data_IF_645047844017
#
_entry.id   IF_645047844017
#
_cell.length_a   1.000
_cell.length_b   1.000
_cell.length_c   1.000
_cell.angle_alpha   90.00
_cell.angle_beta   90.00
_cell.angle_gamma   90.00
#
_symmetry.space_group_name_H-M   'P 1'
#
loop_
_entity.id
_entity.type
_entity.pdbx_description
1 polymer ?
#
# COMPACT_ATOMS: atom_id res chain seq x y z
N UNK A 1 -11.12 -5.32 21.76
CA UNK A 1 -10.79 -5.21 20.71
C UNK A 1 -9.39 -5.42 20.82
N UNK A 2 -8.83 -5.99 20.14
CA UNK A 2 -6.92 -5.80 20.64
C UNK A 2 -6.33 -5.30 19.06
N UNK A 3 -5.71 -4.62 19.51
CA UNK A 3 -4.74 -3.91 18.01
C UNK A 3 -3.67 -5.42 17.52
N UNK A 4 -2.75 -5.11 16.29
CA UNK A 4 -2.15 -6.13 15.73
C UNK A 4 -1.00 -6.52 16.47
N UNK A 5 -0.63 -5.96 17.88
CA UNK A 5 0.38 -6.10 18.84
C UNK A 5 0.43 -6.87 20.31
N UNK A 6 -0.96 -7.19 19.79
CA UNK A 6 -1.81 -7.49 20.95
C UNK A 6 -2.11 -6.75 22.28
N UNK A 7 -2.15 -5.51 21.87
CA UNK A 7 -2.72 -3.92 23.26
C UNK A 7 -4.34 -4.10 22.97
N UNK A 8 -4.60 -3.60 24.10
CA UNK A 8 -5.98 -3.30 24.33
C UNK A 8 -6.63 -1.97 23.55
N UNK A 9 -7.45 -1.67 22.80
CA UNK A 9 -7.69 -0.94 21.94
C UNK A 9 -8.36 -0.13 23.22
N UNK A 10 -7.86 1.43 23.02
CA UNK A 10 -8.16 2.67 24.35
C UNK A 10 -8.50 3.82 23.16
N UNK A 11 -9.83 4.12 22.77
CA UNK A 11 -9.91 5.64 22.11
C UNK A 11 -9.34 6.33 22.45
N UNK A 12 -9.22 7.22 21.24
CA UNK A 12 -8.77 8.70 21.57
C UNK A 12 -9.27 9.70 20.41
N UNK A 13 -10.63 10.28 21.26
CA UNK A 13 -11.15 10.81 19.90
C UNK A 13 -10.09 12.11 19.07
N UNK A 14 -9.53 12.69 20.08
CA UNK A 14 -8.75 13.58 19.19
C UNK A 14 -7.45 13.26 18.57
N UNK A 15 -7.26 12.08 18.10
CA UNK A 15 -6.49 11.52 17.20
C UNK A 15 -7.04 11.34 16.01
N UNK A 16 -8.02 11.03 15.80
CA UNK A 16 -8.98 10.68 15.02
C UNK A 16 -8.68 12.06 13.59
N UNK A 17 -8.75 11.94 12.38
CA UNK A 17 -8.28 12.62 11.68
C UNK A 17 -7.38 12.82 10.75
N UNK A 18 -7.00 13.96 9.76
CA UNK A 18 -5.37 13.72 9.30
C UNK A 18 -4.88 14.48 9.52
N UNK A 19 -3.53 14.19 9.33
CA UNK A 19 -1.90 14.68 10.50
C UNK A 19 -1.17 14.49 9.05
N UNK A 20 -0.67 16.17 9.14
CA UNK A 20 0.17 16.46 7.86
C UNK A 20 1.96 16.09 8.34
N UNK A 21 2.77 15.96 7.93
CA UNK A 21 4.13 16.17 8.52
C UNK A 21 4.72 17.43 8.70
N UNK A 22 5.73 17.41 9.56
CA UNK A 22 6.42 19.25 9.81
C UNK A 22 7.91 18.94 9.67
N UNK A 23 8.19 17.88 10.43
CA UNK A 23 9.65 17.80 10.48
C UNK A 23 9.70 16.90 11.43
N UNK A 24 11.30 16.49 11.98
CA UNK A 24 11.42 16.44 13.18
C UNK A 24 12.27 16.46 13.97
N UNK A 25 12.87 16.31 15.28
CA UNK A 25 13.39 16.27 16.03
C UNK A 25 14.79 15.31 16.85
N UNK A 26 15.86 15.60 17.09
CA UNK A 26 16.66 14.33 16.69
C UNK A 26 16.35 13.68 18.54
N UNK A 27 15.94 14.77 19.17
CA UNK A 27 15.43 14.00 20.46
C UNK A 27 14.43 12.84 20.84
N UNK A 28 14.75 11.69 20.93
CA UNK A 28 13.31 10.39 20.51
C UNK A 28 12.56 11.15 21.84
N UNK A 29 12.42 11.77 22.92
CA UNK A 29 11.65 12.43 23.56
C UNK A 29 11.05 13.41 23.85
N UNK A 30 11.44 14.19 22.22
CA UNK A 30 11.04 15.81 22.29
C UNK A 30 9.17 15.95 22.59
N UNK A 31 8.69 17.30 23.16
CA UNK A 31 7.79 17.52 23.73
C UNK A 31 7.27 18.66 23.13
N UNK A 32 8.58 19.67 22.55
CA UNK A 32 8.43 21.02 22.29
C UNK A 32 8.86 21.09 20.58
N UNK A 33 9.09 21.81 20.27
CA UNK A 33 9.45 22.22 18.46
C UNK A 33 10.91 22.89 18.59
N UNK A 34 11.23 22.87 19.73
CA UNK A 34 12.67 22.91 19.87
C UNK A 34 13.41 22.32 18.66
N UNK A 35 14.51 23.15 17.99
CA UNK A 35 14.91 22.08 17.23
C UNK A 35 14.19 21.64 16.44
N UNK A 36 13.42 21.82 16.05
CA UNK A 36 12.76 20.66 14.78
C UNK A 36 13.29 21.48 13.55
N UNK A 37 14.20 20.55 12.74
CA UNK A 37 14.48 19.87 11.56
C UNK A 37 13.52 19.91 10.93
N UNK A 38 13.76 20.38 9.32
CA UNK A 38 12.65 20.20 8.29
C UNK A 38 13.82 19.34 6.86
N UNK A 39 12.78 18.47 6.77
CA UNK A 39 13.33 17.00 5.88
C UNK A 39 12.26 16.26 5.46
N UNK A 40 12.73 15.66 4.52
CA UNK A 40 11.52 14.24 4.22
C UNK A 40 12.46 13.03 4.83
N UNK A 41 11.83 13.04 6.15
CA UNK A 41 11.53 11.97 6.80
C UNK A 41 11.01 10.93 6.96
N UNK A 42 10.75 9.74 5.90
CA UNK A 42 9.61 9.11 6.65
C UNK A 42 8.14 9.32 5.26
N UNK A 43 6.77 9.52 5.64
CA UNK A 43 5.65 9.82 5.22
C UNK A 43 4.89 10.70 5.62
N UNK A 44 4.34 11.63 4.39
CA UNK A 44 3.88 12.86 4.41
C UNK A 44 2.55 13.21 5.59
N UNK A 45 2.00 12.08 5.29
CA UNK A 45 0.46 12.24 6.10
C UNK A 45 0.45 10.54 6.58
N UNK A 46 0.08 11.10 7.52
CA UNK A 46 -0.72 10.10 8.54
C UNK A 46 -2.67 10.27 8.81
N UNK A 47 -3.03 9.28 9.00
CA UNK A 47 -4.89 9.27 8.86
C UNK A 47 -4.85 8.53 10.43
N UNK A 48 -5.45 8.69 11.43
CA UNK A 48 -5.77 7.77 12.34
C UNK A 48 -7.70 7.42 12.28
N UNK A 49 -7.84 6.12 11.63
CA UNK A 49 -9.31 5.44 11.34
C UNK A 49 -9.50 5.27 12.78
N UNK A 50 -11.02 5.37 12.56
CA UNK A 50 -11.85 4.99 13.86
C UNK A 50 -11.89 3.63 14.30
N UNK A 51 -11.45 3.65 15.64
CA UNK A 51 -11.74 2.45 16.07
C UNK A 51 -10.17 1.75 16.33
N UNK A 52 -9.12 2.14 16.02
CA UNK A 52 -8.41 1.98 15.53
C UNK A 52 -7.62 0.97 14.51
N UNK A 53 -8.57 1.16 13.60
CA UNK A 53 -8.79 0.88 11.61
C UNK A 53 -7.51 0.77 11.72
N UNK A 54 -6.94 -0.60 10.75
CA UNK A 54 -5.52 -0.20 9.89
C UNK A 54 -5.26 0.28 8.30
N UNK A 55 -4.55 0.88 7.96
CA UNK A 55 -4.91 0.92 6.66
C UNK A 55 -3.10 1.08 6.28
N UNK A 56 -2.84 0.23 5.15
CA UNK A 56 -1.50 0.47 4.63
C UNK A 56 -0.06 -0.26 4.94
N UNK A 57 0.72 0.58 6.03
CA UNK A 57 1.61 -0.22 6.86
C UNK A 57 1.14 0.43 7.92
N UNK A 58 0.19 1.38 8.22
CA UNK A 58 -0.38 1.67 9.55
C UNK A 58 -1.15 0.68 10.30
N UNK A 59 -0.25 -0.64 10.95
CA UNK A 59 -1.67 -1.70 11.66
C UNK A 59 -2.56 -1.65 12.92
N UNK A 60 -3.02 -0.49 12.65
CA UNK A 60 -3.62 0.02 13.79
C UNK A 60 -3.04 1.17 15.07
N UNK A 61 -3.79 1.59 16.26
CA UNK A 61 -3.76 2.31 16.85
C UNK A 61 -4.24 2.38 18.09
N UNK A 62 -3.81 2.97 19.41
CA UNK A 62 -4.42 2.41 20.39
C UNK A 62 -4.34 4.15 21.15
N UNK A 63 -4.91 4.56 22.35
CA UNK A 63 -4.41 6.09 22.85
C UNK A 63 -3.13 5.99 23.67
N UNK A 64 -2.09 6.51 23.06
CA UNK A 64 -0.94 6.79 23.05
C UNK A 64 0.42 6.05 21.87
N UNK A 65 -0.12 5.32 21.44
CA UNK A 65 0.68 3.78 20.45
C UNK A 65 -0.33 4.19 19.39
N UNK A 66 1.15 4.22 18.53
CA UNK A 66 0.73 3.66 16.73
C UNK A 66 1.67 2.21 16.40
N UNK A 67 0.96 1.45 15.53
CA UNK A 67 1.52 0.30 15.12
C UNK A 67 1.70 0.36 13.69
N UNK A 68 3.29 -0.05 13.78
CA UNK A 68 3.61 0.34 11.54
C UNK A 68 4.17 -1.18 11.67
N UNK A 69 4.12 -1.84 10.35
CA UNK A 69 4.23 -3.28 9.77
C UNK A 69 5.13 -2.94 8.27
N UNK A 70 6.11 -3.38 7.73
CA UNK A 70 6.94 -2.81 6.59
C UNK A 70 6.86 -3.99 5.83
N UNK A 71 5.71 -4.72 5.96
CA UNK A 71 5.76 -5.96 5.28
C UNK A 71 7.48 -7.16 5.04
N UNK A 72 6.61 -8.45 4.53
CA UNK A 72 7.97 -9.39 4.85
C UNK A 72 8.57 -9.78 6.03
N UNK A 73 9.59 -10.06 6.45
CA UNK A 73 9.71 -10.54 7.78
C UNK A 73 10.39 -9.55 8.42
N UNK A 74 9.69 -8.48 8.44
CA UNK A 74 9.60 -7.02 9.54
C UNK A 74 8.94 -7.05 10.82
N UNK A 75 9.48 -7.02 11.89
CA UNK A 75 8.72 -6.80 13.25
C UNK A 75 7.86 -5.89 13.08
N UNK A 76 6.56 -5.51 13.88
CA UNK A 76 5.59 -4.93 14.32
C UNK A 76 6.21 -4.16 14.96
N UNK A 77 6.20 -2.94 14.60
CA UNK A 77 6.48 -1.52 15.56
C UNK A 77 5.79 -0.84 15.84
N UNK A 78 6.23 -0.57 17.50
CA UNK A 78 4.84 0.35 18.18
C UNK A 78 5.35 1.75 18.97
N UNK A 79 5.08 2.97 18.14
CA UNK A 79 5.39 3.58 18.75
C UNK A 79 4.81 4.73 19.35
N UNK A 80 5.13 5.17 20.55
CA UNK A 80 4.52 5.74 21.24
C UNK A 80 3.93 7.02 21.11
N UNK A 81 2.94 7.89 21.03
CA UNK A 81 2.69 9.29 20.72
C UNK A 81 2.36 9.98 21.37
N UNK A 82 2.86 11.75 21.61
CA UNK A 82 1.79 12.52 22.00
C UNK A 82 1.16 13.33 21.72
N UNK A 83 -0.38 13.75 22.06
CA UNK A 83 -0.35 15.37 21.16
C UNK A 83 -0.25 16.63 22.10
N UNK A 84 0.39 17.66 21.26
CA UNK A 84 -0.07 18.77 22.36
C UNK A 84 -0.56 19.94 21.55
N UNK A 85 -1.46 20.80 21.90
CA UNK A 85 -1.54 22.23 21.40
C UNK A 85 -0.60 23.26 21.93
N UNK A 86 -0.06 23.77 20.46
CA UNK A 86 0.66 24.66 20.21
C UNK A 86 0.58 25.85 19.60
N UNK A 87 0.74 27.24 19.52
CA UNK A 87 0.08 28.28 19.05
C UNK A 87 -1.33 27.23 18.46
N UNK A 88 -2.06 27.23 18.95
CA UNK A 88 -3.44 27.06 19.18
C UNK A 88 -3.47 26.16 18.00
N UNK A 89 -2.62 25.00 17.56
CA UNK A 89 -2.62 23.79 16.60
C UNK A 89 -2.16 22.63 17.25
N UNK A 90 -2.97 21.33 17.00
CA UNK A 90 -2.30 20.30 17.56
C UNK A 90 -1.32 19.60 16.93
N UNK A 91 -0.45 18.88 17.59
CA UNK A 91 0.62 18.98 17.42
C UNK A 91 0.95 17.07 17.42
N UNK A 92 1.11 16.13 17.02
CA UNK A 92 1.17 14.69 17.43
C UNK A 92 3.06 14.79 17.00
N UNK A 93 3.68 14.01 17.84
CA UNK A 93 4.49 13.62 18.10
C UNK A 93 4.89 12.25 18.48
N UNK A 94 5.75 11.75 17.32
CA UNK A 94 5.84 10.08 17.21
C UNK A 94 7.56 10.33 17.67
N UNK A 95 7.66 9.35 19.01
CA UNK A 95 8.71 8.88 19.40
C UNK A 95 9.70 7.69 18.83
N UNK A 96 10.18 7.80 17.80
CA UNK A 96 11.27 6.65 17.79
C UNK A 96 12.30 6.46 18.21
N UNK A 97 13.06 5.73 18.24
CA UNK A 97 14.66 5.13 18.89
C UNK A 97 15.22 6.30 18.66
N UNK A 98 15.54 6.64 17.70
CA UNK A 98 16.73 7.66 17.32
C UNK A 98 16.24 9.15 17.05
N UNK A 99 14.56 9.43 17.12
CA UNK A 99 14.21 10.67 16.77
C UNK A 99 12.81 10.91 17.23
N UNK A 100 12.23 11.86 17.30
CA UNK A 100 10.60 12.04 17.17
C UNK A 100 10.07 13.12 15.77
N UNK A 101 9.01 12.37 15.05
CA UNK A 101 8.41 12.34 14.18
C UNK A 101 7.17 13.73 14.85
N UNK A 102 7.09 14.72 13.90
CA UNK A 102 6.35 15.77 14.12
C UNK A 102 5.30 16.08 13.04
N UNK A 103 4.26 15.77 13.77
CA UNK A 103 3.39 16.06 12.36
C UNK A 103 2.06 17.21 13.12
N UNK A 104 0.97 17.70 12.18
CA UNK A 104 0.21 19.02 12.43
C UNK A 104 -1.16 18.20 12.13
N UNK A 105 -2.25 18.94 12.98
CA UNK A 105 -3.31 18.39 12.60
C UNK A 105 -4.28 19.42 11.65
N UNK A 106 -4.46 18.34 10.46
CA UNK A 106 -4.99 19.29 8.99
C UNK A 106 -6.26 19.52 9.47
N UNK A 107 -7.27 18.40 9.66
CA UNK A 107 -8.66 18.31 10.13
C UNK A 107 -8.76 17.21 10.94
N UNK A 108 -9.92 17.14 11.35
CA UNK A 108 -10.78 16.10 12.14
C UNK A 108 -11.90 15.40 11.58
N UNK A 109 -11.99 15.34 10.28
CA UNK A 109 -12.62 14.19 9.25
C UNK A 109 -12.77 12.70 10.02
N UNK A 110 -13.86 12.30 9.62
CA UNK A 110 -13.88 10.94 9.90
C UNK A 110 -13.62 10.45 8.66
N UNK A 111 -12.70 9.75 8.68
CA UNK A 111 -11.73 9.04 7.12
C UNK A 111 -12.65 7.76 7.52
N UNK A 112 -12.23 6.33 6.23
CA UNK A 112 -13.29 5.09 6.22
C UNK A 112 -11.92 4.51 5.28
N UNK A 113 -11.35 3.62 5.47
CA UNK A 113 -10.42 2.78 4.75
C UNK A 113 -10.88 2.98 2.98
N UNK A 114 -11.74 2.91 2.65
CA UNK A 114 -13.08 2.69 1.58
C UNK A 114 -13.12 4.38 0.99
N UNK A 115 -12.27 5.09 1.52
CA UNK A 115 -12.15 6.61 0.93
C UNK A 115 -11.44 7.41 0.99
N UNK A 116 -10.02 6.77 1.39
CA UNK A 116 -8.88 6.86 2.08
C UNK A 116 -8.10 6.50 0.63
N UNK A 117 -6.96 7.77 0.47
CA UNK A 117 -6.09 7.50 -0.58
C UNK A 117 -6.15 7.52 -2.20
N UNK A 118 -5.70 7.42 -2.63
CA UNK A 118 -5.87 7.14 -4.32
C UNK A 118 -7.18 6.10 -5.15
N UNK A 119 -8.29 6.91 -5.37
CA UNK A 119 -9.13 6.12 -6.00
C UNK A 119 -9.03 6.36 -7.69
N UNK A 120 -8.55 5.38 -8.48
CA UNK A 120 -8.87 5.49 -10.09
C UNK A 120 -10.63 4.91 -10.60
N UNK A 121 -11.03 5.93 -12.00
CA UNK A 121 -12.02 5.17 -12.43
C UNK A 121 -11.38 3.86 -12.77
N UNK A 122 -12.83 3.31 -12.70
CA UNK A 122 -12.81 1.77 -12.68
C UNK A 122 -14.05 1.31 -13.41
N UNK A 123 -14.95 2.34 -13.74
CA UNK A 123 -15.81 1.88 -14.85
C UNK A 123 -15.88 1.91 -16.40
N UNK A 124 -14.69 1.44 -16.57
CA UNK A 124 -14.15 1.29 -18.07
C UNK A 124 -15.66 -0.33 -18.75
N UNK A 125 -15.65 0.40 -20.13
CA UNK A 125 -16.52 -0.75 -21.08
C UNK A 125 -15.11 -2.02 -21.05
N UNK A 126 -15.92 -3.23 -21.06
CA UNK A 126 -15.27 -4.66 -21.33
C UNK A 126 -14.72 -4.37 -22.70
N UNK A 127 -13.63 -4.85 -22.82
CA UNK A 127 -13.14 -4.93 -24.21
C UNK A 127 -12.35 -6.37 -24.11
N UNK A 128 -12.35 -7.38 -24.91
CA UNK A 128 -12.02 -8.38 -25.11
C UNK A 128 -10.42 -8.11 -25.68
N UNK A 129 -9.80 -8.75 -25.03
CA UNK A 129 -7.76 -9.22 -25.39
C UNK A 129 -7.54 -10.77 -25.82
N UNK A 130 -8.29 -11.41 -26.11
CA UNK A 130 -7.84 -12.75 -26.76
C UNK A 130 -6.27 -13.22 -25.99
N UNK A 131 -5.38 -12.69 -25.81
CA UNK A 131 -3.89 -12.34 -25.90
C UNK A 131 -3.57 -12.78 -24.44
N UNK A 132 -4.38 -12.07 -23.82
CA UNK A 132 -4.38 -12.23 -22.06
C UNK A 132 -4.91 -13.74 -21.69
N UNK A 133 -5.96 -14.33 -22.42
CA UNK A 133 -6.57 -15.44 -21.15
C UNK A 133 -5.81 -16.61 -20.92
N UNK A 134 -6.01 -17.18 -20.25
CA UNK A 134 -5.54 -18.28 -19.12
C UNK A 134 -4.46 -17.78 -17.80
N UNK A 135 -3.81 -18.71 -17.43
CA UNK A 135 -3.24 -18.17 -16.17
C UNK A 135 -1.78 -17.57 -16.54
N UNK A 136 -0.84 -16.66 -15.71
CA UNK A 136 0.21 -16.11 -15.75
C UNK A 136 0.58 -16.03 -14.27
N UNK A 137 1.50 -16.38 -14.75
CA UNK A 137 2.72 -16.70 -13.24
C UNK A 137 3.93 -15.73 -12.77
N UNK A 138 3.69 -15.24 -11.65
CA UNK A 138 4.72 -13.87 -11.10
C UNK A 138 6.01 -14.55 -11.42
N UNK A 139 7.36 -13.58 -11.85
CA UNK A 139 7.93 -14.06 -12.06
C UNK A 139 9.42 -13.14 -11.74
N UNK A 140 8.73 -11.65 -11.84
CA UNK A 140 9.73 -10.44 -11.61
C UNK A 140 8.98 -8.96 -10.50
N UNK A 141 9.49 -8.71 -10.44
CA UNK A 141 9.11 -6.76 -9.72
C UNK A 141 10.45 -6.09 -10.20
N UNK A 142 9.94 -5.10 -10.64
CA UNK A 142 10.88 -3.97 -11.45
C UNK A 142 10.53 -2.66 -10.97
N UNK A 143 11.43 -1.73 -10.91
CA UNK A 143 11.11 -0.59 -11.15
C UNK A 143 10.43 0.44 -12.18
N UNK A 144 11.67 0.08 -13.60
CA UNK A 144 11.20 -0.09 -15.20
C UNK A 144 11.45 -1.12 -15.57
N UNK A 145 10.72 -1.52 -16.83
CA UNK A 145 10.34 -2.52 -17.45
C UNK A 145 11.46 -3.15 -18.50
N UNK A 146 12.22 -2.10 -18.37
CA UNK A 146 13.75 -1.96 -19.01
C UNK A 146 14.68 -2.59 -18.54
N UNK A 147 14.37 -3.02 -16.71
CA UNK A 147 15.21 -3.22 -15.75
C UNK A 147 14.92 -4.48 -15.53
N UNK A 148 13.85 -5.43 -16.48
CA UNK A 148 13.46 -6.73 -16.56
C UNK A 148 14.35 -7.66 -17.10
N UNK A 149 15.59 -8.70 -16.55
CA UNK A 149 16.24 -9.37 -16.75
C UNK A 149 15.13 -11.15 -16.18
N UNK A 150 14.88 -11.97 -17.50
CA UNK A 150 14.70 -12.74 -17.26
C UNK A 150 15.24 -14.02 -16.23
N UNK A 151 15.08 -14.48 -15.17
CA UNK A 151 15.66 -15.44 -14.13
C UNK A 151 14.88 -16.91 -14.00
N UNK A 152 15.52 -17.62 -13.10
CA UNK A 152 14.99 -18.79 -12.89
C UNK A 152 13.71 -18.62 -11.78
N UNK A 153 13.07 -19.71 -11.78
CA UNK A 153 11.63 -19.39 -10.99
C UNK A 153 12.40 -19.70 -9.34
N UNK A 154 12.65 -19.18 -8.94
CA UNK A 154 13.95 -19.37 -7.34
C UNK A 154 12.38 -17.99 -6.19
N UNK A 155 11.94 -17.57 -6.48
CA UNK A 155 11.47 -16.36 -5.83
C UNK A 155 9.90 -16.17 -5.97
N UNK A 156 9.48 -16.22 -4.41
CA UNK A 156 8.26 -16.59 -4.02
C UNK A 156 7.46 -14.75 -4.12
N UNK A 157 6.64 -14.60 -4.86
CA UNK A 157 6.03 -13.09 -5.17
C UNK A 157 5.10 -13.06 -4.39
N UNK A 158 4.76 -11.94 -3.41
CA UNK A 158 2.92 -11.26 -2.99
C UNK A 158 2.03 -11.61 -3.83
N UNK A 159 1.89 -11.25 -4.58
CA UNK A 159 0.96 -11.63 -6.26
C UNK A 159 1.86 -13.01 -6.88
N UNK A 160 0.84 -13.68 -6.55
CA UNK A 160 1.60 -15.64 -7.03
C UNK A 160 1.42 -15.25 -8.53
N UNK A 161 0.18 -15.42 -8.70
CA UNK A 161 -0.60 -15.49 -10.50
C UNK A 161 -1.72 -14.87 -10.58
N UNK A 162 -1.99 -14.43 -11.80
CA UNK A 162 -3.42 -14.10 -12.45
C UNK A 162 -3.58 -14.93 -13.58
N UNK A 163 -5.15 -15.60 -13.60
CA UNK A 163 -5.80 -16.15 -14.40
C UNK A 163 -6.97 -15.07 -14.99
N UNK A 164 -6.81 -14.56 -16.61
CA UNK A 164 -7.83 -14.12 -17.19
C UNK A 164 -8.43 -14.95 -17.78
N UNK A 165 -10.12 -14.88 -17.66
CA UNK A 165 -11.40 -15.47 -17.54
C UNK A 165 -12.18 -14.83 -18.62
N UNK A 166 -12.98 -15.59 -19.13
CA UNK A 166 -14.10 -15.13 -20.10
C UNK A 166 -14.79 -14.02 -19.47
N UNK A 167 -15.22 -12.58 -20.09
CA UNK A 167 -16.59 -11.78 -19.75
C UNK A 167 -15.82 -10.89 -18.77
N UNK A 168 -14.52 -10.92 -19.15
CA UNK A 168 -13.96 -9.37 -18.19
C UNK A 168 -13.41 -10.01 -16.92
N UNK A 169 -13.44 -11.47 -16.46
CA UNK A 169 -13.61 -12.02 -14.88
C UNK A 169 -12.08 -12.21 -14.86
N UNK A 170 -11.66 -11.62 -13.28
CA UNK A 170 -10.07 -11.88 -13.53
C UNK A 170 -10.01 -12.38 -11.66
N UNK A 171 -8.73 -13.71 -11.93
CA UNK A 171 -8.81 -14.64 -10.36
C UNK A 171 -7.36 -14.38 -10.13
N UNK A 172 -7.03 -13.81 -9.22
CA UNK A 172 -5.81 -13.25 -8.75
C UNK A 172 -5.74 -13.99 -7.03
N UNK A 173 -4.34 -14.83 -7.40
CA UNK A 173 -3.95 -15.32 -6.02
C UNK A 173 -2.63 -14.74 -5.56
N UNK A 174 -3.26 -14.32 -4.20
CA UNK A 174 -2.19 -13.70 -3.41
C UNK A 174 -1.44 -14.59 -2.39
N UNK A 175 -0.12 -14.38 -1.74
CA UNK A 175 0.23 -15.65 -0.58
C UNK A 175 -0.65 -16.50 0.02
N UNK A 176 -1.95 -16.25 0.71
CA UNK A 176 -3.12 -17.21 1.29
C UNK A 176 -3.95 -16.45 0.79
N UNK A 177 -3.89 -15.77 0.17
CA UNK A 177 -5.58 -14.92 -0.45
C UNK A 177 -5.84 -14.91 -1.90
N UNK A 178 -7.15 -15.16 -2.27
CA UNK A 178 -7.96 -15.67 -3.28
C UNK A 178 -8.83 -14.16 -3.48
N UNK A 179 -8.49 -12.90 -4.90
CA UNK A 179 -9.09 -12.26 -4.94
C UNK A 179 -10.05 -12.52 -6.12
N UNK A 180 -11.04 -12.09 -6.72
CA UNK A 180 -11.81 -12.08 -7.64
C UNK A 180 -12.13 -10.67 -8.15
N UNK A 181 -11.43 -10.20 -9.31
CA UNK A 181 -11.30 -9.01 -9.88
C UNK A 181 -11.61 -8.74 -11.09
N UNK A 182 -11.93 -7.55 -11.93
CA UNK A 182 -11.97 -7.67 -13.12
C UNK A 182 -11.26 -7.25 -14.47
N UNK A 183 -11.02 -7.59 -15.28
CA UNK A 183 -10.03 -7.22 -16.84
C UNK A 183 -11.01 -6.72 -17.96
N UNK A 184 -10.00 -5.69 -18.80
CA UNK A 184 -10.35 -4.91 -20.11
C UNK A 184 -9.37 -4.65 -20.71
N UNK A 185 -9.26 -4.74 -22.05
CA UNK A 185 -8.02 -4.57 -23.05
C UNK A 185 -6.87 -3.79 -22.21
N UNK A 186 -6.06 -3.86 -21.96
CA UNK A 186 -4.50 -3.27 -21.42
C UNK A 186 -4.96 -2.88 -20.01
N UNK A 187 -6.03 -3.42 -19.46
CA UNK A 187 -6.69 -2.81 -17.96
C UNK A 187 -6.63 -3.81 -16.96
N UNK A 188 -5.69 -4.38 -15.59
CA UNK A 188 -6.56 -4.85 -14.55
C UNK A 188 -6.86 -4.08 -13.92
N UNK A 189 -8.44 -4.41 -13.29
CA UNK A 189 -9.60 -3.69 -12.58
C UNK A 189 -9.98 -4.27 -11.04
N UNK A 190 -8.86 -3.73 -9.93
CA UNK A 190 -8.85 -4.28 -8.66
C UNK A 190 -10.82 -3.54 -8.30
N UNK A 191 -11.62 -3.84 -8.10
CA UNK A 191 -12.45 -3.64 -7.49
C UNK A 191 -12.78 -3.35 -5.55
N UNK A 192 -11.71 -3.95 -4.88
CA UNK A 192 -11.14 -3.93 -4.02
C UNK A 192 -10.18 -3.01 -3.61
N UNK A 193 -9.94 -2.54 -3.90
CA UNK A 193 -9.11 -1.01 -4.19
C UNK A 193 -8.87 -0.07 -4.89
N UNK A 194 -10.30 -0.36 -5.96
CA UNK A 194 -10.97 0.62 -7.08
C UNK A 194 -9.75 1.63 -7.62
N UNK A 195 -8.49 0.44 -8.24
CA UNK A 195 -7.08 1.07 -9.24
C UNK A 195 -7.58 0.47 -10.63
N UNK A 196 -7.18 1.22 -11.55
CA UNK A 196 -7.05 0.41 -13.04
C UNK A 196 -5.58 0.60 -13.05
N UNK A 197 -4.95 -0.85 -13.02
CA UNK A 197 -3.80 -1.27 -13.18
C UNK A 197 -3.39 -1.67 -14.93
N UNK A 198 -3.03 -0.81 -15.57
CA UNK A 198 -2.07 -0.88 -17.08
C UNK A 198 -1.52 -2.09 -17.22
N UNK A 199 -1.61 -3.07 -17.84
CA UNK A 199 -0.51 -4.14 -18.31
C UNK A 199 -0.18 -3.86 -19.87
N UNK A 200 1.21 -4.19 -20.30
CA UNK A 200 1.60 -4.55 -21.30
C UNK A 200 2.23 -5.97 -21.78
N UNK A 201 2.62 -6.41 -22.61
CA UNK A 201 2.56 -7.55 -22.95
C UNK A 201 3.73 -7.51 -24.06
N UNK A 202 5.06 -7.88 -23.45
CA UNK A 202 6.46 -7.81 -24.15
C UNK A 202 6.67 -9.63 -24.99
N UNK A 203 7.02 -9.68 -25.92
CA UNK A 203 7.66 -10.85 -26.18
C UNK A 203 9.34 -10.96 -25.81
N UNK A 204 10.09 -11.48 -25.84
CA UNK A 204 11.67 -11.34 -24.92
C UNK A 204 12.20 -12.57 -24.82
N UNK A 205 13.22 -13.23 -25.99
CA UNK A 205 13.52 -14.36 -26.30
C UNK A 205 12.86 -15.40 -26.58
N UNK A 206 11.67 -14.96 -27.45
CA UNK A 206 10.47 -16.05 -27.51
C UNK A 206 9.31 -16.39 -26.75
N UNK A 207 9.55 -15.70 -25.66
CA UNK A 207 8.61 -16.06 -24.30
C UNK A 207 7.63 -14.61 -24.05
N UNK A 208 6.36 -14.72 -24.25
CA UNK A 208 5.54 -13.90 -23.51
C UNK A 208 5.61 -13.52 -22.38
N UNK A 209 6.11 -12.13 -21.58
CA UNK A 209 5.42 -11.36 -20.64
C UNK A 209 4.86 -10.58 -20.17
N UNK A 210 3.86 -10.43 -19.12
CA UNK A 210 3.03 -9.38 -19.22
C UNK A 210 3.74 -8.37 -17.75
N UNK A 211 3.57 -6.97 -18.12
CA UNK A 211 4.11 -6.16 -17.43
C UNK A 211 2.75 -5.15 -16.56
N UNK A 212 2.96 -5.61 -15.53
CA UNK A 212 1.74 -4.93 -14.72
C UNK A 212 1.84 -3.56 -13.52
N UNK A 213 1.62 -2.58 -14.03
CA UNK A 213 1.76 -1.73 -13.04
C UNK A 213 1.33 -1.98 -11.33
N UNK A 214 1.66 -1.62 -10.50
CA UNK A 214 1.26 -2.55 -8.84
C UNK A 214 0.69 -0.82 -8.71
N UNK A 215 -0.28 -0.59 -8.83
CA UNK A 215 -1.18 0.35 -7.95
C UNK A 215 -1.98 -0.35 -7.11
N UNK A 216 -1.12 -0.65 -6.04
CA UNK A 216 -1.37 -0.47 -4.67
C UNK A 216 -0.93 -0.08 -3.47
N UNK A 217 -0.79 -0.86 -2.23
CA UNK A 217 -0.58 0.79 -1.14
C UNK A 217 0.61 1.46 -1.41
N UNK A 218 1.73 1.66 -1.76
CA UNK A 218 2.60 2.29 -1.61
C UNK A 218 1.59 3.96 -3.28
N UNK A 219 1.01 2.80 -4.20
CA UNK A 219 0.29 3.85 -4.97
C UNK A 219 -1.02 4.49 -4.30
N UNK A 220 -1.57 3.57 -3.62
CA UNK A 220 -3.14 4.43 -2.76
C UNK A 220 -2.26 5.31 -1.80
N UNK A 221 -1.54 4.89 -1.09
CA UNK A 221 -1.67 5.99 0.51
C UNK A 221 -0.21 6.53 0.33
N UNK A 222 0.76 6.41 -0.24
CA UNK A 222 1.91 6.50 -0.74
C UNK A 222 2.27 7.90 -1.65
N UNK A 223 1.05 7.56 -2.05
CA UNK A 223 1.16 8.11 -3.61
C UNK A 223 2.45 8.45 -4.36
N UNK A 224 3.01 7.23 -4.45
CA UNK A 224 4.48 6.92 -5.38
C UNK A 224 4.11 6.22 -6.55
N UNK A 225 4.87 6.49 -7.64
CA UNK A 225 4.78 5.96 -8.65
C UNK A 225 4.75 4.31 -8.71
N UNK A 226 4.01 3.89 -9.43
CA UNK A 226 3.63 2.36 -8.67
C UNK A 226 4.92 1.84 -10.00
N UNK A 227 5.71 0.56 -9.27
CA UNK A 227 6.26 -0.52 -10.09
C UNK A 227 5.83 -1.41 -10.47
N UNK A 228 6.33 -1.88 -11.48
CA UNK A 228 5.58 -3.53 -12.46
C UNK A 228 6.40 -4.98 -11.35
N UNK A 229 4.57 -5.44 -11.87
CA UNK A 229 4.69 -6.85 -11.50
C UNK A 229 5.33 -7.46 -12.83
N UNK A 230 5.86 -8.54 -13.33
CA UNK A 230 6.71 -9.01 -14.20
C UNK A 230 5.59 -10.55 -14.21
N UNK A 231 4.67 -11.47 -14.87
CA UNK A 231 4.10 -12.33 -15.46
C UNK A 231 4.61 -13.37 -16.03
N UNK A 232 4.78 -14.48 -16.12
CA UNK A 232 4.84 -15.08 -17.65
C UNK A 232 3.86 -15.57 -18.30
N UNK A 233 3.03 -16.40 -19.12
CA UNK A 233 2.19 -17.00 -19.44
C UNK A 233 2.45 -18.35 -19.28
N UNK A 234 1.53 -19.63 -18.48
CA UNK A 234 1.62 -20.79 -18.30
C UNK A 234 1.63 -21.52 -19.44
N UNK A 235 2.28 -22.14 -20.06
CA UNK A 235 1.90 -22.79 -21.12
C UNK A 235 0.54 -23.98 -20.89
N UNK A 236 -0.03 -24.29 -21.32
CA UNK A 236 -1.15 -25.16 -21.41
C UNK A 236 -0.59 -26.53 -21.51
N UNK A 237 -0.51 -26.99 -20.69
CA UNK A 237 0.07 -28.95 -21.29
C UNK A 237 -0.66 -28.91 -22.34
N UNK A 238 -0.10 -29.23 -23.78
CA UNK A 238 -0.74 -29.82 -24.66
C UNK A 238 -1.41 -31.25 -24.25
N UNK A 239 -2.25 -31.57 -24.07
CA UNK A 239 -3.01 -32.30 -24.11
C UNK A 239 -2.82 -33.36 -26.07
#
# INVERSE_FOLDING_TARGET
MKIANGMDFVNDERVVGKWGFVGYIEDPEAKTLDNLLHGNIGYKEIYFLPKGEPYWIFEGWTKGYLTIYLGGDAPIYTYKYVIRCIDCRDHLFIHKEDHTEVFIKEDSKVYSKETLGKHDIIDHPFVEDESVHGKWNSVGYVGNIEDFIPKPEDTEYYLKSMEFKDEGCLVQQYMDEVWNERWTNGLVISLHRTTAAPYIIKEINGEKYMFMEWRMGNYIYGGCKPDYYVFRKEEGALL
#
